data_IF_279661652302
#
_entry.id   IF_279661652302
#
_cell.length_a   1.000
_cell.length_b   1.000
_cell.length_c   1.000
_cell.angle_alpha   90.00
_cell.angle_beta   90.00
_cell.angle_gamma   90.00
#
_symmetry.space_group_name_H-M   'P 1'
#
loop_
_entity.id
_entity.type
_entity.pdbx_description
1 polymer ?
#
# COMPACT_ATOMS: atom_id res chain seq x y z
N UNK A 1 1.77 11.08 1.67
CA UNK A 1 1.30 10.47 0.46
C UNK A 1 -0.21 9.79 0.13
N UNK A 2 -0.54 9.84 -0.77
CA UNK A 2 -2.03 9.52 -1.39
C UNK A 2 -2.08 8.21 -1.80
N UNK A 3 -3.26 7.17 -2.14
CA UNK A 3 -3.29 5.82 -2.34
C UNK A 3 -2.31 5.89 -3.65
N UNK A 4 -3.12 6.56 -4.48
CA UNK A 4 -2.94 6.61 -6.10
C UNK A 4 -1.12 6.45 -6.30
N UNK A 5 -0.98 8.00 -5.22
CA UNK A 5 0.70 7.77 -5.63
C UNK A 5 1.81 6.87 -4.79
N UNK A 6 0.92 6.00 -3.94
CA UNK A 6 1.96 5.10 -3.82
C UNK A 6 2.01 3.84 -4.75
N UNK A 7 0.84 3.46 -5.05
CA UNK A 7 0.51 2.45 -6.29
C UNK A 7 1.04 2.96 -7.34
N UNK A 8 1.31 4.30 -8.00
CA UNK A 8 2.08 4.51 -8.97
C UNK A 8 3.40 4.80 -8.80
N UNK A 9 4.27 5.00 -7.77
CA UNK A 9 5.94 4.75 -6.93
C UNK A 9 6.32 3.30 -7.26
N UNK A 10 5.04 2.46 -6.71
CA UNK A 10 5.57 0.96 -6.80
C UNK A 10 5.71 0.28 -8.21
N UNK A 11 4.87 0.78 -8.88
CA UNK A 11 4.84 0.73 -10.52
C UNK A 11 5.71 1.07 -11.31
N UNK A 12 7.01 2.08 -10.40
CA UNK A 12 7.77 2.78 -10.98
C UNK A 12 7.07 3.98 -12.52
N UNK A 13 5.83 4.58 -12.60
CA UNK A 13 5.64 5.29 -13.41
C UNK A 13 5.52 6.41 -12.80
N UNK A 14 5.96 7.78 -13.87
CA UNK A 14 5.85 9.43 -13.74
C UNK A 14 4.24 9.23 -13.54
N UNK A 15 3.66 10.73 -13.22
CA UNK A 15 2.37 10.89 -13.49
C UNK A 15 2.07 11.46 -14.85
N UNK A 16 2.85 11.33 -15.67
CA UNK A 16 2.72 11.87 -17.09
C UNK A 16 2.76 10.36 -18.18
N UNK A 17 3.58 9.63 -17.87
CA UNK A 17 3.76 8.02 -17.91
C UNK A 17 1.92 7.07 -17.55
N UNK A 18 1.40 7.60 -16.13
CA UNK A 18 0.10 7.24 -15.61
C UNK A 18 -0.57 7.55 -16.39
N UNK A 19 -0.46 9.25 -16.63
CA UNK A 19 -1.74 9.41 -17.14
C UNK A 19 -1.84 9.40 -19.25
N UNK A 20 -0.51 8.90 -19.81
CA UNK A 20 -0.55 8.36 -20.86
C UNK A 20 -1.25 7.30 -21.37
N UNK A 21 -1.07 6.16 -20.38
CA UNK A 21 -1.87 4.66 -20.05
C UNK A 21 -2.94 4.58 -19.85
N UNK A 22 -3.55 5.50 -19.33
CA UNK A 22 -4.69 5.84 -18.39
C UNK A 22 -5.37 6.74 -19.36
N UNK A 23 -5.08 7.27 -20.20
CA UNK A 23 -5.92 8.44 -21.29
C UNK A 23 -6.36 9.16 -20.49
N UNK A 24 -5.79 9.61 -19.28
CA UNK A 24 -6.69 10.62 -17.84
C UNK A 24 -5.34 11.61 -17.90
N UNK A 25 -6.50 12.86 -18.08
CA UNK A 25 -5.10 13.90 -18.09
C UNK A 25 -4.20 14.36 -17.21
N UNK A 26 -2.56 14.88 -17.05
CA UNK A 26 -1.54 14.82 -15.84
C UNK A 26 -2.42 15.44 -14.32
N UNK A 27 -3.16 16.55 -14.78
CA UNK A 27 -4.01 17.30 -13.71
C UNK A 27 -4.97 16.98 -13.07
N UNK A 28 -5.76 15.74 -13.82
CA UNK A 28 -6.64 14.97 -13.14
C UNK A 28 -5.81 13.86 -11.92
N UNK A 29 -4.77 13.11 -12.78
CA UNK A 29 -4.35 12.73 -11.88
C UNK A 29 -3.24 13.46 -10.72
N UNK A 30 -2.77 14.85 -10.81
CA UNK A 30 -2.45 15.48 -9.62
C UNK A 30 -3.67 15.16 -8.69
N UNK A 31 -4.86 16.28 -9.43
CA UNK A 31 -6.00 15.88 -8.68
C UNK A 31 -6.17 14.89 -7.42
N UNK A 32 -6.17 13.72 -7.69
CA UNK A 32 -6.42 12.78 -7.30
C UNK A 32 -5.47 12.24 -6.08
N UNK A 33 -4.08 12.47 -6.26
CA UNK A 33 -3.16 12.60 -5.71
C UNK A 33 -3.04 13.43 -4.46
N UNK A 34 -3.55 14.53 -4.77
CA UNK A 34 -3.71 15.53 -3.87
C UNK A 34 -5.08 15.41 -3.40
N UNK A 35 -5.87 14.54 -3.11
CA UNK A 35 -6.76 13.91 -2.29
C UNK A 35 -8.61 14.09 -3.09
N UNK A 36 -8.38 14.42 -4.46
CA UNK A 36 -9.62 14.37 -5.24
C UNK A 36 -9.96 12.91 -4.96
N UNK A 37 -11.17 12.33 -4.95
CA UNK A 37 -11.66 11.16 -5.24
C UNK A 37 -11.83 10.69 -6.80
N UNK A 38 -11.69 9.76 -7.36
CA UNK A 38 -12.09 9.13 -8.55
C UNK A 38 -13.45 8.88 -8.61
N UNK A 39 -14.10 9.01 -9.87
CA UNK A 39 -15.49 8.15 -9.73
C UNK A 39 -15.51 7.60 -11.26
N UNK A 40 -16.57 6.99 -11.62
CA UNK A 40 -16.89 6.64 -12.99
C UNK A 40 -15.82 6.01 -13.93
N UNK A 41 -16.16 6.63 -15.20
CA UNK A 41 -14.85 6.27 -15.85
C UNK A 41 -13.35 6.63 -15.41
N UNK A 42 -12.71 7.68 -14.85
CA UNK A 42 -11.89 7.86 -14.28
C UNK A 42 -10.95 6.72 -13.17
N UNK A 43 -12.19 5.78 -12.22
CA UNK A 43 -11.83 5.04 -11.49
C UNK A 43 -12.12 3.60 -11.86
N UNK A 44 -12.54 3.27 -12.92
CA UNK A 44 -12.04 1.97 -13.73
C UNK A 44 -11.60 2.10 -14.77
N UNK A 45 -11.15 3.71 -14.69
CA UNK A 45 -9.32 3.17 -16.07
C UNK A 45 -8.22 2.95 -15.28
N UNK A 46 -8.06 3.92 -14.07
CA UNK A 46 -6.91 3.84 -13.21
C UNK A 46 -6.98 2.45 -12.93
N UNK A 47 -7.58 2.19 -12.48
CA UNK A 47 -7.75 0.20 -12.03
C UNK A 47 -7.25 -0.65 -12.70
N UNK A 48 -7.99 -0.50 -13.78
CA UNK A 48 -7.43 -1.52 -15.06
C UNK A 48 -6.32 -1.07 -15.32
N UNK A 49 -5.95 0.25 -15.63
CA UNK A 49 -4.15 0.21 -16.18
C UNK A 49 -2.93 -0.37 -14.88
N UNK A 50 -3.41 -0.13 -13.59
CA UNK A 50 -2.47 -0.71 -12.62
C UNK A 50 -2.67 -1.62 -12.07
N UNK A 51 -3.56 -2.74 -12.73
CA UNK A 51 -4.00 -3.91 -12.49
C UNK A 51 -3.91 -4.07 -10.90
N UNK A 52 -5.31 -3.01 -10.62
CA UNK A 52 -5.21 -3.35 -9.05
C UNK A 52 -6.88 -3.27 -8.99
N UNK A 53 -7.51 -3.70 -8.10
CA UNK A 53 -8.93 -3.63 -7.29
C UNK A 53 -9.50 -1.78 -7.15
N UNK A 54 -10.71 -1.97 -7.80
CA UNK A 54 -11.65 -0.62 -6.78
C UNK A 54 -11.00 -0.53 -5.58
N UNK A 55 -11.44 -1.78 -4.94
CA UNK A 55 -11.16 -1.56 -3.80
C UNK A 55 -9.99 -1.08 -3.23
N UNK A 56 -8.61 -1.37 -3.48
CA UNK A 56 -7.24 -1.31 -2.96
C UNK A 56 -6.95 0.47 -3.49
N UNK A 57 -7.62 1.04 -4.49
CA UNK A 57 -7.34 2.15 -4.75
C UNK A 57 -8.20 3.46 -4.06
N UNK A 58 -9.70 2.90 -2.88
CA UNK A 58 -10.73 3.67 -2.29
C UNK A 58 -9.99 3.42 -0.71
N UNK A 59 -8.76 2.36 -0.52
CA UNK A 59 -8.52 1.57 1.21
C UNK A 59 -7.83 3.33 2.13
N UNK A 60 -7.88 4.43 1.14
CA UNK A 60 -7.72 5.43 1.68
C UNK A 60 -8.64 5.57 3.23
N UNK A 61 -9.64 4.82 3.25
CA UNK A 61 -10.23 5.42 4.45
C UNK A 61 -10.55 3.74 5.65
N UNK A 62 -10.14 2.70 4.96
CA UNK A 62 -10.45 1.71 5.89
C UNK A 62 -9.04 2.08 6.91
N UNK A 63 -7.61 1.69 6.44
CA UNK A 63 -6.58 2.16 7.19
C UNK A 63 -6.52 3.44 8.40
N UNK A 64 -7.78 4.20 8.44
CA UNK A 64 -7.88 5.09 9.38
C UNK A 64 -9.07 4.53 10.71
N UNK A 65 -9.26 3.28 10.60
CA UNK A 65 -10.54 3.07 11.70
C UNK A 65 -10.28 1.97 12.29
N UNK A 66 -9.76 1.06 11.72
CA UNK A 66 -9.30 -0.55 12.54
C UNK A 66 -7.77 -0.86 12.67
N UNK A 67 -7.97 -0.06 14.17
CA UNK A 67 -6.97 -0.93 14.91
C UNK A 67 -7.64 -0.35 16.51
N UNK A 68 -8.85 -1.42 16.35
CA UNK A 68 -9.94 -2.27 17.63
C UNK A 68 -10.80 -2.80 16.99
N UNK A 69 -10.70 -4.05 17.97
CA UNK A 69 -10.95 -5.39 17.70
C UNK A 69 -10.51 -6.22 16.71
N UNK A 70 -9.72 -7.53 17.03
CA UNK A 70 -9.16 -8.88 16.89
C UNK A 70 -10.85 -9.61 16.03
N UNK A 71 -9.95 -9.94 14.85
CA UNK A 71 -10.42 -11.37 14.90
C UNK A 71 -9.72 -11.53 13.20
N UNK A 72 -9.10 -12.51 12.59
CA UNK A 72 -8.72 -13.01 11.39
C UNK A 72 -9.38 -13.40 10.21
N UNK A 73 -8.80 -13.75 9.06
CA UNK A 73 -9.33 -14.90 8.27
C UNK A 73 -9.31 -13.99 6.97
N UNK A 74 -8.64 -14.36 5.79
CA UNK A 74 -8.16 -15.72 5.07
C UNK A 74 -6.83 -14.69 4.22
N UNK A 75 -5.90 -15.52 4.85
CA UNK A 75 -4.83 -15.29 3.62
C UNK A 75 -4.66 -16.64 2.14
N UNK A 76 -4.57 -16.14 1.28
CA UNK A 76 -4.03 -17.06 0.42
C UNK A 76 -3.23 -16.98 -0.10
N UNK A 77 -1.95 -17.27 0.17
CA UNK A 77 -0.69 -18.25 0.50
C UNK A 77 0.50 -17.70 -0.41
N UNK A 78 1.60 -17.07 -0.86
CA UNK A 78 2.90 -17.75 -0.19
C UNK A 78 3.63 -16.54 0.70
N UNK A 79 4.04 -17.01 1.79
CA UNK A 79 4.93 -16.03 2.74
C UNK A 79 6.23 -16.30 2.05
N UNK A 80 7.51 -14.74 2.53
CA UNK A 80 7.72 -14.40 3.50
C UNK A 80 7.88 -12.87 3.48
N UNK A 81 6.34 -12.48 4.37
CA UNK A 81 6.66 -11.13 4.73
C UNK A 81 7.49 -11.50 5.72
N UNK A 82 8.28 -11.12 6.21
CA UNK A 82 9.88 -10.55 7.12
C UNK A 82 8.97 -9.43 7.89
N UNK A 83 8.63 -9.77 8.81
CA UNK A 83 7.55 -9.35 10.05
C UNK A 83 8.70 -8.74 10.74
N UNK A 84 9.02 -7.33 10.25
CA UNK A 84 9.68 -6.57 11.09
C UNK A 84 10.00 -6.26 12.91
N UNK A 85 8.46 -6.41 12.87
CA UNK A 85 7.76 -6.48 14.29
C UNK A 85 8.60 -7.53 15.05
N UNK A 86 8.85 -8.88 14.43
CA UNK A 86 9.48 -9.83 15.38
C UNK A 86 10.96 -10.13 15.61
N UNK A 87 11.85 -9.21 14.71
CA UNK A 87 12.88 -8.72 14.97
C UNK A 87 13.65 -7.75 15.93
N UNK A 88 12.21 -7.14 15.99
CA UNK A 88 12.38 -6.33 17.85
C UNK A 88 12.48 -6.63 18.68
N UNK A 89 12.32 -8.45 18.58
CA UNK A 89 11.81 -8.62 20.43
C UNK A 89 12.57 -9.62 20.74
N UNK A 90 14.17 -9.47 20.07
CA UNK A 90 15.36 -9.95 21.14
C UNK A 90 15.87 -8.95 21.88
N UNK A 91 15.99 -8.50 23.14
CA UNK A 91 16.54 -8.38 24.06
C UNK A 91 17.53 -8.94 24.22
N UNK A 92 18.70 -8.69 22.95
CA UNK A 92 20.45 -9.51 23.96
C UNK A 92 20.97 -9.37 25.13
N UNK A 93 20.50 -8.08 25.90
CA UNK A 93 20.89 -7.34 27.15
C UNK A 93 20.75 -8.64 28.25
N UNK A 94 19.75 -9.38 28.54
CA UNK A 94 19.90 -10.14 29.53
C UNK A 94 20.01 -11.87 28.56
N UNK A 95 21.08 -11.87 28.00
CA UNK A 95 21.69 -13.01 28.01
C UNK A 95 22.83 -12.91 28.81
N UNK A 96 22.42 -13.93 29.61
CA UNK A 96 24.02 -14.28 31.11
C UNK A 96 25.07 -14.62 29.80
N UNK A 97 26.68 -14.13 30.14
CA UNK A 97 27.87 -14.67 29.29
C UNK A 97 27.99 -15.27 30.03
N UNK A 98 27.95 -16.68 30.15
CA UNK A 98 28.22 -17.78 30.38
C UNK A 98 29.26 -18.31 29.83
N UNK A 99 30.70 -17.29 30.34
CA UNK A 99 32.43 -17.76 29.85
C UNK A 99 32.21 -19.84 30.25
N UNK A 100 32.91 -20.24 29.21
CA UNK A 100 33.42 -20.90 29.60
C UNK A 100 34.91 -21.24 28.40
N UNK A 101 36.07 -21.44 29.58
CA UNK A 101 37.41 -21.77 29.34
C UNK A 101 37.65 -22.81 28.21
#
# INVERSE_FOLDING_TARGET
MSQLKKIREEKNLTQEELAEQSGISVRTIQRIEAGTEPKGYTLKTLVATLDISEKDLLIADILKQEIKAEEPILILEKEEIFNSTLIKMINLSSLPFAWFP
#
